data_IF_957148867689
#
_entry.id   IF_957148867689
#
_cell.length_a   1.000
_cell.length_b   1.000
_cell.length_c   1.000
_cell.angle_alpha   90.00
_cell.angle_beta   90.00
_cell.angle_gamma   90.00
#
_symmetry.space_group_name_H-M   'P 1'
#
loop_
_entity.id
_entity.type
_entity.pdbx_description
1 polymer ?
#
# COMPACT_ATOMS: atom_id res chain seq x y z
N UNK A 1 12.88 10.11 -15.80
CA UNK A 1 11.21 10.38 -15.73
C UNK A 1 10.23 9.16 -15.42
N UNK A 2 9.34 9.63 -15.09
CA UNK A 2 8.36 8.57 -14.82
C UNK A 2 7.26 8.17 -15.87
N UNK A 3 7.11 6.83 -15.84
CA UNK A 3 5.78 6.38 -16.89
C UNK A 3 4.30 7.39 -16.53
N UNK A 4 3.16 7.19 -17.34
CA UNK A 4 2.26 7.11 -17.31
C UNK A 4 1.49 6.61 -16.05
N UNK A 5 2.09 5.35 -16.05
CA UNK A 5 1.55 4.68 -15.10
C UNK A 5 1.81 5.10 -14.02
N UNK A 6 3.15 4.98 -13.53
CA UNK A 6 3.81 5.32 -12.49
C UNK A 6 3.09 7.07 -11.98
N UNK A 7 2.94 7.54 -12.71
CA UNK A 7 2.45 9.49 -12.28
C UNK A 7 1.22 8.77 -11.79
N UNK A 8 0.29 8.07 -12.25
CA UNK A 8 -1.20 7.98 -11.88
C UNK A 8 -1.04 7.48 -10.80
N UNK A 9 -0.07 6.83 -10.42
CA UNK A 9 -0.28 5.85 -9.29
C UNK A 9 0.48 7.13 -7.66
N UNK A 10 1.28 7.60 -8.00
CA UNK A 10 1.54 9.14 -7.37
C UNK A 10 0.78 9.68 -7.13
N UNK A 11 -0.30 10.31 -7.66
CA UNK A 11 -0.98 11.07 -7.79
C UNK A 11 -2.55 10.26 -7.27
N UNK A 12 -2.49 8.89 -7.06
CA UNK A 12 -3.45 8.40 -6.08
C UNK A 12 -2.82 7.87 -4.86
N UNK A 13 -1.65 7.70 -4.72
CA UNK A 13 -1.13 7.19 -3.33
C UNK A 13 -1.04 8.48 -2.63
N UNK A 14 -0.83 9.47 -3.70
CA UNK A 14 -0.76 11.18 -2.53
C UNK A 14 -2.21 11.06 -2.54
N UNK A 15 -3.13 11.12 -2.62
CA UNK A 15 -4.67 10.84 -2.97
C UNK A 15 -4.76 10.35 -1.35
N UNK A 16 -4.40 9.14 -0.95
CA UNK A 16 -5.29 8.83 0.27
C UNK A 16 -4.95 8.98 1.45
N UNK A 17 -6.39 9.74 1.94
CA UNK A 17 -5.68 10.42 3.17
C UNK A 17 -5.29 9.52 4.74
N UNK A 18 -4.47 10.65 5.75
CA UNK A 18 -4.40 10.02 6.57
C UNK A 18 -5.29 9.10 7.34
N UNK A 19 -5.22 8.03 8.18
CA UNK A 19 -5.88 7.10 8.68
C UNK A 19 -6.81 6.38 7.66
N UNK A 20 -6.32 6.27 5.90
CA UNK A 20 -6.88 5.30 5.30
C UNK A 20 -6.32 4.17 4.49
N UNK A 21 -5.97 3.47 4.38
CA UNK A 21 -5.72 2.10 3.51
C UNK A 21 -6.27 1.83 1.89
N UNK A 22 -5.11 1.68 0.49
CA UNK A 22 -5.94 0.99 0.09
C UNK A 22 -5.05 -0.11 -0.47
N UNK A 23 -5.76 -1.09 -0.75
CA UNK A 23 -4.48 -2.16 -1.32
C UNK A 23 -3.88 -2.28 -2.47
N UNK A 24 -3.07 -2.54 -3.30
CA UNK A 24 -1.94 -2.85 -4.30
C UNK A 24 -2.93 -3.15 -5.28
N UNK A 25 -4.00 -3.56 -5.47
CA UNK A 25 -4.98 -3.93 -6.23
C UNK A 25 -6.16 -2.58 -6.57
N UNK A 26 -6.26 -1.94 -5.31
CA UNK A 26 -7.18 -1.26 -5.88
C UNK A 26 -6.47 0.25 -6.18
N UNK A 27 -5.33 0.47 -6.04
CA UNK A 27 -4.55 1.21 -6.26
C UNK A 27 -4.44 1.23 -8.29
N UNK A 28 -3.87 0.31 -8.35
CA UNK A 28 -3.70 -0.43 -9.92
C UNK A 28 -4.90 -0.20 -10.67
N UNK A 29 -6.24 -0.35 -10.32
CA UNK A 29 -7.79 -0.42 -10.83
C UNK A 29 -7.55 1.27 -10.59
N UNK A 30 -7.48 1.97 -9.83
CA UNK A 30 -7.78 3.14 -9.95
C UNK A 30 -6.60 3.86 -11.07
N UNK A 31 -5.63 3.58 -11.16
CA UNK A 31 -5.01 4.01 -12.25
C UNK A 31 -4.89 3.39 -13.58
N UNK A 32 -5.96 2.46 -13.95
CA UNK A 32 -6.61 2.35 -15.21
C UNK A 32 -6.10 1.15 -15.57
N UNK A 33 -5.44 -0.17 -14.48
CA UNK A 33 -4.84 -1.21 -14.93
C UNK A 33 -5.30 -2.02 -13.67
N UNK A 34 -6.29 -2.48 -14.21
CA UNK A 34 -7.06 -3.82 -13.22
C UNK A 34 -5.91 -4.72 -13.25
N UNK A 35 -6.05 -5.60 -12.20
CA UNK A 35 -4.76 -6.67 -12.21
C UNK A 35 -3.53 -6.23 -11.83
N UNK A 36 -3.12 -4.91 -12.11
CA UNK A 36 -1.67 -4.70 -11.87
C UNK A 36 -1.00 -4.45 -10.99
N UNK A 37 -1.59 -5.38 -9.71
CA UNK A 37 -0.43 -4.76 -8.30
C UNK A 37 0.82 -5.37 -8.31
N UNK A 38 1.42 -6.06 -9.26
CA UNK A 38 2.48 -5.90 -8.95
C UNK A 38 2.81 -4.84 -9.79
N UNK A 39 2.61 -4.46 -10.91
CA UNK A 39 3.18 -3.23 -11.08
C UNK A 39 3.31 -2.26 -10.76
N UNK A 40 2.05 -1.52 -9.83
CA UNK A 40 1.97 -1.13 -8.45
C UNK A 40 3.37 -0.75 -7.23
N UNK A 41 3.38 -1.97 -7.12
CA UNK A 41 4.78 -2.06 -6.38
C UNK A 41 5.93 -1.85 -6.92
N UNK A 42 6.22 -1.88 -8.38
CA UNK A 42 7.41 -1.88 -9.01
C UNK A 42 7.75 0.06 -9.11
N UNK A 43 5.77 0.86 -9.40
CA UNK A 43 6.48 1.86 -9.16
C UNK A 43 6.47 2.59 -8.21
N UNK A 44 5.84 1.77 -7.00
CA UNK A 44 6.42 2.07 -5.53
C UNK A 44 7.69 2.72 -5.23
N UNK A 45 8.61 1.25 -6.36
CA UNK A 45 10.12 1.72 -6.26
C UNK A 45 10.59 2.81 -6.68
N UNK A 46 10.08 3.29 -7.23
CA UNK A 46 10.52 4.76 -7.87
C UNK A 46 10.58 5.68 -7.15
N UNK A 47 9.48 5.69 -6.30
CA UNK A 47 8.75 6.89 -5.85
C UNK A 47 9.30 7.12 -4.09
N UNK A 48 9.78 8.32 -3.71
CA UNK A 48 10.27 8.46 -2.30
C UNK A 48 9.16 9.80 -1.81
N UNK A 49 8.26 10.29 -2.20
CA UNK A 49 7.57 10.92 -2.21
C UNK A 49 5.72 11.14 -1.39
N UNK A 50 5.78 9.50 -1.57
CA UNK A 50 4.46 9.69 -1.49
C UNK A 50 4.18 8.14 0.40
N UNK A 51 2.75 8.80 0.28
CA UNK A 51 2.67 8.07 1.44
C UNK A 51 2.78 6.06 1.59
N UNK A 52 4.13 5.57 1.35
CA UNK A 52 3.32 4.39 0.78
C UNK A 52 3.28 3.41 1.83
N UNK A 53 3.01 3.85 2.95
CA UNK A 53 2.33 2.88 4.23
C UNK A 53 0.85 2.61 4.11
N UNK A 54 0.04 3.72 3.50
CA UNK A 54 -1.00 3.33 3.07
C UNK A 54 -1.51 2.56 1.75
N UNK A 55 -0.93 1.78 1.30
CA UNK A 55 -0.61 0.66 0.63
C UNK A 55 -0.50 -0.37 0.98
N UNK A 56 -1.61 -1.46 0.94
CA UNK A 56 -0.97 -2.97 1.81
C UNK A 56 -1.63 -3.77 0.51
N UNK A 57 -1.36 -5.12 1.11
CA UNK A 57 -1.49 -6.08 0.60
C UNK A 57 -2.79 -6.61 0.54
N UNK A 58 -3.82 -7.51 -0.57
CA UNK A 58 -5.02 -8.20 -0.39
C UNK A 58 -5.32 -8.32 0.91
N UNK A 59 -6.73 -7.66 1.27
CA UNK A 59 -6.73 -8.45 2.86
C UNK A 59 -6.35 -7.49 4.16
N UNK A 60 -5.25 -6.51 3.52
CA UNK A 60 -4.99 -5.63 4.48
C UNK A 60 -3.71 -6.12 5.57
N UNK A 61 -2.79 -6.90 4.94
CA UNK A 61 -1.61 -7.59 5.16
C UNK A 61 -0.64 -6.39 4.87
N UNK A 62 0.54 -6.86 5.62
CA UNK A 62 1.76 -6.24 5.31
C UNK A 62 2.77 -7.07 4.52
N UNK A 63 3.35 -6.63 3.79
CA UNK A 63 4.68 -7.07 3.48
C UNK A 63 5.64 -7.37 4.03
N UNK A 64 6.01 -8.65 4.06
CA UNK A 64 7.12 -9.10 5.42
C UNK A 64 8.04 -8.24 5.61
N UNK A 65 9.15 -7.82 4.69
CA UNK A 65 9.73 -6.90 4.45
C UNK A 65 9.82 -5.01 4.69
N UNK A 66 8.66 -5.09 5.33
CA UNK A 66 8.23 -3.43 6.00
C UNK A 66 7.17 -3.75 6.66
N UNK A 67 6.94 -5.17 7.04
CA UNK A 67 6.01 -5.10 7.69
C UNK A 67 6.40 -3.95 9.28
N UNK A 68 6.99 -4.44 9.82
CA UNK A 68 7.63 -3.61 11.03
C UNK A 68 7.44 -1.72 11.05
N UNK A 69 8.04 -1.36 9.75
CA UNK A 69 7.98 -0.14 10.08
C UNK A 69 7.26 0.27 9.67
N UNK A 70 6.07 -0.01 8.43
CA UNK A 70 4.81 0.09 7.72
C UNK A 70 3.57 0.32 9.01
N UNK A 71 4.07 -0.79 9.76
CA UNK A 71 2.73 -1.17 10.99
C UNK A 71 2.94 0.31 12.13
N UNK A 72 4.09 0.81 12.54
CA UNK A 72 4.39 1.63 12.89
C UNK A 72 3.84 2.99 12.57
N UNK A 73 3.87 3.40 11.48
CA UNK A 73 3.47 4.38 10.13
C UNK A 73 2.13 4.12 10.28
N UNK A 74 1.33 3.46 10.33
CA UNK A 74 -0.03 3.13 10.38
C UNK A 74 -0.69 3.34 11.54
N UNK A 75 0.45 2.80 12.27
CA UNK A 75 -0.32 2.99 14.10
C UNK A 75 -0.44 4.58 14.27
N UNK A 76 0.76 4.88 13.87
CA UNK A 76 0.69 7.03 14.32
C UNK A 76 -0.52 7.23 13.64
N UNK A 77 -1.47 6.82 12.59
CA UNK A 77 -2.43 7.30 12.33
C UNK A 77 -3.64 6.97 12.62
N UNK A 78 -3.29 5.89 13.72
CA UNK A 78 -4.93 5.36 14.22
C UNK A 78 -5.26 4.00 13.30
N UNK A 79 -4.38 3.01 12.45
CA UNK A 79 -4.51 2.49 11.81
C UNK A 79 -3.66 0.93 12.37
N UNK A 80 -4.88 -0.04 12.70
CA UNK A 80 -4.69 -1.12 13.01
C UNK A 80 -3.75 -1.83 12.02
N UNK A 81 -2.69 -3.02 12.06
CA UNK A 81 -2.08 -3.62 10.98
C UNK A 81 -1.66 -4.83 11.32
N UNK A 82 -1.58 -5.60 10.12
CA UNK A 82 -1.34 -6.93 10.45
C UNK A 82 0.02 -7.10 10.11
N UNK A 83 1.31 -8.17 10.58
CA UNK A 83 2.01 -8.36 10.17
C UNK A 83 1.50 -9.09 8.55
N UNK A 84 2.80 -9.25 7.95
CA UNK A 84 2.60 -9.60 6.23
C UNK A 84 1.91 -11.23 6.35
N UNK A 85 2.14 -12.10 7.76
CA UNK A 85 1.51 -13.61 7.70
C UNK A 85 -0.10 -13.35 7.86
N UNK A 86 -1.01 -14.09 7.43
CA UNK A 86 -2.07 -14.08 8.03
C UNK A 86 -2.11 -14.32 9.66
N UNK A 87 -3.27 -13.68 10.15
CA UNK A 87 -2.98 -13.28 11.93
C UNK A 87 -3.84 -15.10 11.88
N UNK A 88 -3.82 -15.26 12.68
CA UNK A 88 -4.32 -16.54 13.18
C UNK A 88 -5.09 -16.35 14.12
N UNK A 89 -5.43 -16.55 14.09
CA UNK A 89 -5.77 -15.90 14.35
C UNK A 89 -6.04 -16.06 15.71
N UNK A 90 -6.31 -16.34 15.91
CA UNK A 90 -6.44 -16.73 15.97
C UNK A 90 -7.09 -16.76 17.15
N UNK A 91 -6.61 -16.68 18.30
CA UNK A 91 -7.18 -17.11 18.47
C UNK A 91 -7.16 -17.30 18.69
N UNK A 92 -7.55 -17.52 19.26
CA UNK A 92 -8.49 -17.38 19.63
C UNK A 92 -8.41 -17.37 20.46
#
# INVERSE_FOLDING_TARGET
MFSSFTRAVRRIIRGIPRGRVLSYGEVALRAGRPGGARAVVRALHQLDDVPWWRVVRKGGTLAPEVAWEQAQLLAAEGVKARAGRRARRRAR
#
